data_IF_200048445919
#
_entry.id   IF_200048445919
#
_cell.length_a   1.000
_cell.length_b   1.000
_cell.length_c   1.000
_cell.angle_alpha   90.00
_cell.angle_beta   90.00
_cell.angle_gamma   90.00
#
_symmetry.space_group_name_H-M   'P 1'
#
loop_
_entity.id
_entity.type
_entity.pdbx_description
1 polymer ?
#
# COMPACT_ATOMS: atom_id res chain seq x y z
N UNK A 1 -7.99 -7.03 -2.59
CA UNK A 1 -8.34 -5.53 -3.24
C UNK A 1 -9.98 -6.02 -3.79
N UNK A 2 -10.87 -5.20 -3.67
CA UNK A 2 -12.22 -5.07 -4.54
C UNK A 2 -12.12 -5.46 -5.50
N UNK A 3 -12.90 -6.15 -6.08
CA UNK A 3 -13.10 -6.24 -7.93
C UNK A 3 -13.38 -4.74 -7.94
N UNK A 4 -12.85 -4.15 -9.07
CA UNK A 4 -13.29 -2.85 -9.50
C UNK A 4 -13.62 -3.50 -11.37
N UNK A 5 -14.78 -2.39 -11.48
CA UNK A 5 -15.74 -2.33 -12.65
C UNK A 5 -14.53 -2.00 -14.08
N UNK A 6 -13.75 -2.85 -14.88
CA UNK A 6 -13.16 -2.67 -15.62
C UNK A 6 -13.13 -1.41 -16.78
N UNK A 7 -14.32 -0.08 -16.13
CA UNK A 7 -14.24 0.38 -17.42
C UNK A 7 -14.51 2.01 -16.89
N UNK A 8 -14.04 2.56 -16.00
CA UNK A 8 -13.50 3.71 -15.93
C UNK A 8 -11.84 4.37 -15.42
N UNK A 9 -11.64 4.80 -16.26
CA UNK A 9 -10.63 5.88 -15.96
C UNK A 9 -10.84 7.17 -16.09
N UNK A 10 -9.50 8.08 -15.11
CA UNK A 10 -9.32 9.33 -14.99
C UNK A 10 -9.24 9.72 -16.16
N UNK A 11 -10.58 10.88 -16.54
CA UNK A 11 -10.14 12.01 -18.06
C UNK A 11 -8.53 12.66 -17.03
N UNK A 12 -8.57 13.01 -18.20
CA UNK A 12 -6.91 14.16 -18.65
C UNK A 12 -7.43 15.42 -17.57
N UNK A 13 -8.73 16.54 -17.51
CA UNK A 13 -9.08 17.17 -16.77
C UNK A 13 -9.52 16.56 -15.42
N UNK A 14 -9.52 15.51 -15.02
CA UNK A 14 -10.06 15.16 -13.64
C UNK A 14 -8.65 14.81 -12.95
N UNK A 15 -7.88 14.24 -13.76
CA UNK A 15 -6.80 13.80 -13.32
C UNK A 15 -5.42 15.67 -12.98
N UNK A 16 -6.19 16.29 -13.84
CA UNK A 16 -5.44 17.54 -13.78
C UNK A 16 -6.16 18.13 -12.57
N UNK A 17 -7.01 18.60 -12.11
CA UNK A 17 -8.11 18.77 -11.01
C UNK A 17 -7.97 17.96 -9.58
N UNK A 18 -7.37 16.89 -9.92
CA UNK A 18 -6.95 16.21 -8.71
C UNK A 18 -5.37 16.50 -8.08
N UNK A 19 -4.73 16.45 -9.31
CA UNK A 19 -2.98 16.78 -9.03
C UNK A 19 -3.35 18.20 -8.61
N UNK A 20 -4.39 19.35 -9.23
CA UNK A 20 -3.69 20.60 -8.67
C UNK A 20 -4.34 21.24 -7.14
N UNK A 21 -5.30 20.23 -6.87
CA UNK A 21 -5.79 20.15 -5.58
C UNK A 21 -5.01 19.80 -4.75
N UNK A 22 -4.74 18.57 -4.87
CA UNK A 22 -4.14 17.87 -3.58
C UNK A 22 -2.01 18.11 -3.50
N UNK A 23 -1.40 18.71 -4.72
CA UNK A 23 -0.33 19.40 -4.64
C UNK A 23 -0.41 20.81 -4.59
N UNK A 24 -1.32 21.65 -4.28
CA UNK A 24 -1.56 22.86 -4.01
C UNK A 24 -2.09 23.11 -2.64
N UNK A 25 -2.34 22.10 -1.82
CA UNK A 25 -2.99 21.88 -0.62
C UNK A 25 -1.68 21.59 0.72
N UNK A 26 -1.93 22.96 1.33
CA UNK A 26 -0.72 22.55 2.20
C UNK A 26 -0.03 21.51 3.14
N UNK A 27 -1.51 20.95 4.11
CA UNK A 27 -1.90 19.82 4.83
C UNK A 27 -2.75 19.30 4.50
N UNK A 28 -2.40 17.77 4.20
CA UNK A 28 -3.16 16.85 3.73
C UNK A 28 -3.92 15.95 5.22
N UNK A 29 -5.04 16.63 5.33
CA UNK A 29 -6.45 15.99 6.40
C UNK A 29 -6.61 14.52 6.21
N UNK A 30 -7.81 14.10 6.60
CA UNK A 30 -8.15 13.03 6.27
C UNK A 30 -9.13 12.57 4.87
N UNK A 31 -9.29 14.02 4.32
CA UNK A 31 -10.17 14.29 3.31
C UNK A 31 -9.43 14.58 1.60
N UNK A 32 -8.31 14.85 1.90
CA UNK A 32 -6.81 14.86 1.41
C UNK A 32 -6.88 13.21 0.99
N UNK A 33 -6.51 12.67 2.14
CA UNK A 33 -6.06 11.23 1.93
C UNK A 33 -6.91 10.12 1.33
N UNK A 34 -8.26 10.37 2.09
CA UNK A 34 -9.85 9.75 1.12
C UNK A 34 -9.52 9.48 -0.35
N UNK A 35 -9.40 11.44 -0.97
CA UNK A 35 -9.38 11.41 -2.33
C UNK A 35 -8.59 10.66 -3.03
N UNK A 36 -7.27 11.06 -2.32
CA UNK A 36 -6.14 10.11 -2.76
C UNK A 36 -6.05 8.39 -3.08
N UNK A 37 -6.64 7.92 -1.92
CA UNK A 37 -7.09 6.56 -2.05
C UNK A 37 -7.96 6.12 -2.67
N UNK A 38 -9.19 6.83 -3.01
CA UNK A 38 -10.29 6.73 -3.88
C UNK A 38 -9.61 6.86 -5.44
N UNK A 39 -8.92 7.62 -5.56
CA UNK A 39 -8.07 8.36 -6.68
C UNK A 39 -7.11 7.43 -7.19
N UNK A 40 -6.42 6.57 -6.41
CA UNK A 40 -4.96 6.05 -6.72
C UNK A 40 -5.09 4.89 -7.68
N UNK A 41 -5.66 3.91 -7.61
CA UNK A 41 -6.11 2.73 -8.69
C UNK A 41 -6.27 2.96 -10.46
N UNK A 42 -6.16 4.47 -10.83
CA UNK A 42 -6.18 5.11 -11.72
C UNK A 42 -4.53 5.52 -12.32
N UNK A 43 -3.99 5.92 -11.19
CA UNK A 43 -2.54 6.54 -11.36
C UNK A 43 -1.87 5.17 -12.09
N UNK A 44 -0.76 5.49 -12.67
CA UNK A 44 0.57 4.78 -12.84
C UNK A 44 1.35 4.57 -11.38
N UNK A 45 1.94 3.61 -11.21
CA UNK A 45 2.82 3.56 -9.56
C UNK A 45 3.85 4.65 -9.70
N UNK A 46 4.61 5.13 -10.67
CA UNK A 46 5.36 6.42 -10.51
C UNK A 46 4.64 7.32 -10.30
N UNK A 47 3.47 7.48 -10.74
CA UNK A 47 2.67 9.00 -10.17
C UNK A 47 2.25 8.59 -9.13
N UNK A 48 1.82 7.30 -8.68
CA UNK A 48 1.08 7.32 -7.36
C UNK A 48 1.91 7.09 -6.27
N UNK A 49 3.17 7.18 -6.84
CA UNK A 49 4.43 7.05 -5.36
C UNK A 49 4.87 8.60 -5.17
N UNK A 50 5.02 9.74 -6.35
CA UNK A 50 4.97 10.76 -6.08
C UNK A 50 3.69 11.69 -5.06
N UNK A 51 2.86 10.62 -5.97
CA UNK A 51 1.57 11.49 -4.71
C UNK A 51 1.66 11.31 -2.71
N UNK A 52 2.04 9.68 -2.84
CA UNK A 52 2.76 9.27 -1.54
C UNK A 52 4.14 10.43 -1.28
N UNK A 53 4.65 10.84 -1.66
CA UNK A 53 6.19 12.07 -1.67
C UNK A 53 5.41 12.39 -0.64
N UNK A 54 4.80 13.17 -1.81
CA UNK A 54 3.80 14.40 -0.94
C UNK A 54 2.67 14.43 0.37
N UNK A 55 2.10 13.06 0.18
CA UNK A 55 1.20 12.45 1.26
C UNK A 55 1.91 13.00 2.09
N UNK A 56 3.37 11.62 2.74
CA UNK A 56 4.24 12.03 3.82
C UNK A 56 4.91 13.24 4.39
N UNK A 57 5.22 13.95 3.51
CA UNK A 57 5.65 15.40 3.69
C UNK A 57 4.81 16.11 4.15
N UNK A 58 3.34 16.07 3.85
CA UNK A 58 2.67 17.10 4.18
C UNK A 58 1.40 16.47 5.18
N UNK A 59 1.56 15.11 5.61
CA UNK A 59 0.68 14.65 7.08
C UNK A 59 1.79 14.30 7.86
N UNK A 60 2.88 14.78 7.97
CA UNK A 60 3.78 13.94 9.33
C UNK A 60 3.04 14.27 10.41
N UNK A 61 2.50 15.67 11.10
CA UNK A 61 1.82 15.95 11.89
C UNK A 61 0.99 14.87 12.78
N UNK A 62 -0.15 14.48 11.47
CA UNK A 62 -1.29 14.28 11.59
C UNK A 62 -1.42 12.81 11.94
N UNK A 63 -0.01 11.67 11.22
CA UNK A 63 -0.17 10.84 10.95
C UNK A 63 -0.19 9.83 12.41
N UNK A 64 -0.54 10.32 14.02
CA UNK A 64 -0.62 9.96 14.48
C UNK A 64 -2.02 9.87 15.17
N UNK A 65 -3.03 10.51 14.40
CA UNK A 65 -4.40 10.42 14.59
C UNK A 65 -4.69 9.29 14.15
N UNK A 66 -5.86 8.49 15.30
CA UNK A 66 -6.43 6.53 14.90
C UNK A 66 -6.86 6.88 13.08
N UNK A 67 -7.85 7.99 12.84
CA UNK A 67 -8.47 8.01 11.61
C UNK A 67 -7.63 7.87 10.17
N UNK A 68 -6.56 8.87 10.46
CA UNK A 68 -5.62 9.30 9.70
C UNK A 68 -4.80 7.60 9.25
N UNK A 69 -4.24 6.99 10.60
CA UNK A 69 -3.45 6.35 10.88
C UNK A 69 -3.57 4.73 9.93
N UNK A 70 -4.96 4.37 9.75
CA UNK A 70 -4.91 3.04 9.23
C UNK A 70 -5.14 3.69 7.64
N UNK A 71 -5.65 4.43 6.84
CA UNK A 71 -5.55 5.04 5.81
C UNK A 71 -4.34 5.41 5.07
N UNK A 72 -3.19 6.36 6.28
CA UNK A 72 -2.04 6.03 6.05
C UNK A 72 -1.61 4.92 5.52
N UNK A 73 -1.41 3.58 6.31
CA UNK A 73 -0.52 2.72 6.40
C UNK A 73 -1.53 1.35 4.99
N UNK A 74 -2.77 1.86 4.68
CA UNK A 74 -3.34 1.19 3.81
C UNK A 74 -2.47 1.47 2.35
N UNK A 75 -2.25 2.77 2.41
CA UNK A 75 -1.90 3.53 0.90
C UNK A 75 -0.55 3.27 0.86
N UNK A 76 0.29 3.09 2.38
CA UNK A 76 1.99 2.65 1.55
C UNK A 76 1.64 0.95 1.76
N UNK A 77 0.93 0.52 2.20
CA UNK A 77 1.06 -0.96 1.70
C UNK A 77 0.69 -1.19 0.43
N UNK A 78 -0.02 -0.78 -0.06
CA UNK A 78 -0.63 -0.87 -1.28
C UNK A 78 0.36 -0.32 -2.43
N UNK A 79 0.89 0.79 -2.11
CA UNK A 79 2.13 1.51 -3.37
C UNK A 79 3.51 0.35 -2.98
N UNK A 80 3.95 -0.46 -1.88
CA UNK A 80 4.74 -1.42 -1.64
C UNK A 80 4.61 -2.57 -1.99
N UNK A 81 3.19 -2.98 -2.48
CA UNK A 81 2.79 -4.13 -3.14
C UNK A 81 2.67 -4.10 -4.94
N UNK A 82 1.92 -2.79 -5.25
CA UNK A 82 2.24 -2.37 -6.95
C UNK A 82 3.75 -2.21 -6.84
N UNK A 83 4.34 -1.37 -6.57
CA UNK A 83 6.15 -1.26 -6.23
C UNK A 83 6.70 -2.86 -6.92
N UNK A 84 6.28 -3.60 -5.85
CA UNK A 84 6.80 -5.33 -6.15
C UNK A 84 6.43 -5.74 -7.49
N UNK A 85 4.95 -5.62 -7.50
CA UNK A 85 4.16 -6.35 -9.04
C UNK A 85 4.65 -5.87 -10.28
N UNK A 86 5.32 -4.56 -10.21
CA UNK A 86 4.96 -4.17 -11.60
C UNK A 86 7.31 -4.25 -11.75
N UNK A 87 7.39 -4.91 -10.40
CA UNK A 87 9.45 -4.63 -10.54
C UNK A 87 10.14 -3.28 -10.43
N UNK A 88 9.48 -2.28 -10.08
CA UNK A 88 9.70 -1.21 -10.00
C UNK A 88 10.39 -0.94 -8.12
N UNK A 89 11.70 -1.96 -7.93
CA UNK A 89 12.42 -2.17 -6.39
C UNK A 89 12.71 -0.77 -6.27
N UNK A 90 13.65 0.16 -6.53
CA UNK A 90 13.83 1.58 -6.21
C UNK A 90 12.41 1.98 -5.49
N UNK A 91 10.81 2.36 -6.19
CA UNK A 91 9.89 2.63 -5.29
C UNK A 91 9.59 1.69 -4.17
N UNK A 92 9.71 0.22 -4.27
CA UNK A 92 9.17 -0.46 -3.32
C UNK A 92 10.22 -0.31 -1.97
N UNK A 93 11.43 -0.25 -2.03
CA UNK A 93 12.36 0.20 -0.88
C UNK A 93 12.23 1.12 -0.41
N UNK A 94 11.63 2.77 -1.68
CA UNK A 94 11.25 3.37 -0.64
C UNK A 94 10.08 3.44 0.13
N UNK A 95 8.85 2.95 -0.13
CA UNK A 95 7.70 2.19 0.10
C UNK A 95 7.81 1.71 1.53
N UNK A 96 9.10 0.42 1.78
CA UNK A 96 9.38 -0.30 2.37
C UNK A 96 9.97 0.53 3.70
N UNK A 97 10.84 1.36 3.47
CA UNK A 97 11.82 2.28 4.16
C UNK A 97 10.92 3.57 5.28
N UNK A 98 9.73 3.75 4.49
CA UNK A 98 8.87 4.39 5.19
C UNK A 98 7.55 3.91 6.03
N UNK A 99 7.33 2.71 5.49
CA UNK A 99 6.52 1.81 6.71
C UNK A 99 7.16 1.23 7.80
N UNK A 100 9.01 1.29 7.61
CA UNK A 100 9.59 0.87 8.69
C UNK A 100 9.73 2.62 9.77
N UNK A 101 9.62 3.66 8.95
CA UNK A 101 9.81 4.90 9.68
C UNK A 101 8.55 5.25 10.64
N UNK A 102 7.05 4.40 10.30
CA UNK A 102 5.89 4.37 10.80
C UNK A 102 5.55 3.65 11.33
N UNK A 103 6.47 2.41 11.77
CA UNK A 103 5.66 0.90 11.84
C UNK A 103 4.34 1.12 12.91
N UNK A 104 4.14 -0.09 12.40
CA UNK A 104 2.60 -0.62 12.89
C UNK A 104 2.51 -1.02 14.65
N UNK A 105 1.79 -0.52 15.27
CA UNK A 105 2.05 -0.91 16.80
C UNK A 105 1.56 -1.99 16.90
N UNK A 106 1.47 -2.73 17.76
CA UNK A 106 1.06 -4.11 18.53
C UNK A 106 -0.36 -4.50 18.23
N UNK A 107 -1.34 -3.47 18.28
CA UNK A 107 -2.81 -4.06 18.09
C UNK A 107 -3.52 -3.57 16.44
N UNK A 108 -2.13 -3.25 15.79
CA UNK A 108 -2.01 -3.06 13.98
C UNK A 108 -1.97 -4.62 13.49
N UNK A 109 -2.48 -5.64 14.18
CA UNK A 109 -1.95 -6.79 13.58
C UNK A 109 -2.28 -7.20 12.11
N UNK A 110 -3.35 -6.78 11.69
CA UNK A 110 -3.28 -6.92 10.04
C UNK A 110 -2.47 -6.27 9.11
N UNK A 111 -1.97 -5.46 9.09
CA UNK A 111 -1.08 -4.33 8.78
C UNK A 111 0.13 -5.55 9.11
N UNK A 112 0.49 -5.98 10.30
CA UNK A 112 1.91 -6.48 10.23
C UNK A 112 1.99 -7.86 9.40
N UNK A 113 0.90 -8.66 9.36
CA UNK A 113 0.34 -9.87 8.72
C UNK A 113 1.04 -9.59 6.76
N UNK A 114 0.52 -8.57 6.98
CA UNK A 114 0.09 -7.80 5.14
C UNK A 114 1.79 -7.68 4.87
N UNK A 115 2.20 -7.12 5.46
CA UNK A 115 3.79 -6.68 5.47
C UNK A 115 4.76 -7.62 5.57
N UNK A 116 4.49 -8.42 6.49
CA UNK A 116 5.65 -9.80 6.96
C UNK A 116 5.27 -10.70 5.13
N UNK A 117 3.68 -10.52 4.59
CA UNK A 117 3.74 -10.84 3.26
C UNK A 117 4.28 -10.57 1.94
N UNK A 118 3.81 -9.13 1.68
CA UNK A 118 4.82 -8.00 0.98
C UNK A 118 5.92 -8.37 0.65
N UNK A 119 7.00 -8.40 2.28
CA UNK A 119 8.35 -8.60 2.70
C UNK A 119 8.67 -10.13 2.16
N UNK A 120 7.89 -10.82 2.10
CA UNK A 120 8.20 -12.33 1.25
C UNK A 120 8.10 -12.42 -0.13
N UNK A 121 7.32 -11.38 -0.48
CA UNK A 121 7.21 -11.03 -2.24
C UNK A 121 8.36 -10.54 -2.99
N UNK A 122 8.54 -9.64 -2.18
CA UNK A 122 9.92 -8.95 -2.50
C UNK A 122 11.21 -9.27 -2.48
N UNK A 123 11.58 -10.42 -0.98
CA UNK A 123 12.69 -11.26 -1.52
C UNK A 123 12.43 -12.84 -2.50
N UNK A 124 10.97 -13.30 -2.64
CA UNK A 124 11.13 -14.03 -4.07
C UNK A 124 11.38 -13.54 -5.30
N UNK A 125 11.39 -11.71 -5.36
CA UNK A 125 11.18 -11.40 -6.51
C UNK A 125 12.58 -10.87 -6.52
N UNK A 126 13.25 -10.81 -5.91
CA UNK A 126 14.38 -10.52 -5.67
C UNK A 126 15.78 -11.50 -5.41
N UNK A 127 15.24 -13.52 -5.86
CA UNK A 127 15.97 -14.31 -6.24
C UNK A 127 15.94 -14.91 -4.51
N UNK A 128 15.67 -14.27 -3.35
CA UNK A 128 15.59 -15.09 -2.43
C UNK A 128 14.48 -16.21 -2.15
N UNK A 129 14.04 -16.66 -3.12
CA UNK A 129 12.82 -17.58 -3.13
C UNK A 129 12.56 -18.06 -2.08
N UNK A 130 13.34 -19.17 -1.39
CA UNK A 130 12.87 -19.95 -0.72
C UNK A 130 12.71 -19.06 1.10
N UNK A 131 13.71 -18.30 0.96
CA UNK A 131 13.24 -17.32 2.34
C UNK A 131 11.79 -16.10 2.33
N UNK A 132 11.48 -16.26 0.66
CA UNK A 132 10.44 -14.96 0.55
C UNK A 132 9.30 -15.67 0.68
N UNK A 133 8.72 -17.37 -0.03
CA UNK A 133 7.86 -18.03 0.36
C UNK A 133 7.61 -18.68 1.24
N UNK A 134 8.78 -18.31 2.31
CA UNK A 134 8.36 -18.96 3.84
C UNK A 134 8.03 -17.70 4.16
N UNK A 135 8.13 -16.32 4.41
CA UNK A 135 7.25 -15.74 4.96
C UNK A 135 5.83 -15.19 4.42
N UNK A 136 5.63 -15.66 3.63
CA UNK A 136 4.55 -15.36 2.34
C UNK A 136 3.66 -16.67 3.58
N UNK A 137 4.03 -17.70 3.18
CA UNK A 137 3.52 -19.09 4.24
C UNK A 137 3.15 -18.83 5.33
N UNK A 138 4.14 -18.01 6.17
CA UNK A 138 3.88 -17.91 7.58
C UNK A 138 2.70 -16.69 7.59
N UNK A 139 2.97 -16.14 7.26
CA UNK A 139 1.41 -14.92 7.47
C UNK A 139 0.50 -15.65 6.46
N UNK A 140 -0.05 -16.26 5.32
CA UNK A 140 -1.04 -16.84 5.59
C UNK A 140 -1.58 -17.63 6.73
N UNK A 141 -0.61 -18.85 7.39
CA UNK A 141 -0.54 -19.30 7.97
C UNK A 141 -1.52 -18.54 9.77
N UNK A 142 -0.89 -17.03 9.37
CA UNK A 142 -1.52 -16.94 11.05
C UNK A 142 -3.11 -16.08 10.43
N UNK A 143 -2.85 -15.48 9.23
CA UNK A 143 -4.26 -15.53 8.73
C UNK A 143 -5.37 -16.46 9.64
N UNK A 144 -5.07 -17.88 9.56
CA UNK A 144 -5.77 -19.11 8.93
C UNK A 144 -5.85 -19.38 10.82
N UNK A 145 -4.81 -19.10 11.51
CA UNK A 145 -4.80 -19.65 13.10
C UNK A 145 -5.77 -18.26 13.84
N UNK A 146 -5.69 -17.23 12.60
CA UNK A 146 -6.66 -15.62 13.34
C UNK A 146 -8.31 -16.18 13.04
N UNK A 147 -8.39 -17.19 12.65
CA UNK A 147 -9.91 -17.46 11.54
C UNK A 147 -10.38 -16.52 10.19
N UNK A 148 -9.19 -15.94 10.50
CA UNK A 148 -9.19 -14.51 9.12
C UNK A 148 -9.36 -15.60 7.65
N UNK A 149 -10.22 -16.34 7.10
CA UNK A 149 -10.06 -17.31 5.85
C UNK A 149 -10.17 -16.01 4.83
N UNK A 150 -11.26 -15.51 4.41
CA UNK A 150 -11.10 -14.63 3.25
C UNK A 150 -9.74 -14.10 3.36
N UNK A 151 -9.04 -13.72 3.84
CA UNK A 151 -7.89 -12.87 3.89
C UNK A 151 -6.56 -14.36 3.88
N UNK A 152 -6.61 -15.14 4.14
CA UNK A 152 -5.67 -16.44 4.27
C UNK A 152 -6.13 -17.01 2.69
N UNK A 153 -7.21 -17.05 2.24
CA UNK A 153 -7.44 -17.40 0.32
C UNK A 153 -7.07 -16.28 -0.31
N UNK A 154 -7.11 -15.40 0.31
CA UNK A 154 -6.85 -13.98 -0.78
C UNK A 154 -5.38 -14.19 -1.02
N UNK A 155 -4.41 -13.81 -0.20
CA UNK A 155 -3.01 -14.16 -0.30
C UNK A 155 -2.16 -15.30 -0.42
N UNK A 156 -2.97 -16.52 -0.39
CA UNK A 156 -2.71 -17.69 -0.84
C UNK A 156 -2.84 -18.12 -2.66
N UNK A 157 -3.44 -16.96 -3.28
CA UNK A 157 -3.63 -16.93 -4.92
C UNK A 157 -3.02 -15.95 -5.60
N UNK A 158 -2.58 -15.15 -5.11
CA UNK A 158 -1.47 -14.37 -5.44
C UNK A 158 0.34 -14.81 -5.72
N UNK A 159 0.34 -16.03 -6.45
CA UNK A 159 2.00 -16.31 -6.67
C UNK A 159 2.18 -15.73 -8.29
N UNK A 160 1.88 -15.71 -8.76
CA UNK A 160 1.97 -15.55 -10.71
C UNK A 160 0.84 -14.54 -11.29
N UNK A 161 1.11 -13.10 -11.18
CA UNK A 161 0.84 -12.14 -12.29
C UNK A 161 1.91 -11.39 -12.30
#
# INVERSE_FOLDING_TARGET
>A
MKSIDERVDLTAEEGKVLHDYLFSTEIWGIYELNLFSVSSPFLSVSLFTRYVREMVRKSDFLMEMSGNRNLFHTILLNGFLASIECEEFTNAYYFKRVIEEHFYKENETYFRIVYLWAEGLLDSKQGRVKEGQKKMEDAVRIFEMLGCNKSAEYYRKTPDS
#
